data_IF_744469521751
#
_entry.id   IF_744469521751
#
_cell.length_a   1.000
_cell.length_b   1.000
_cell.length_c   1.000
_cell.angle_alpha   90.00
_cell.angle_beta   90.00
_cell.angle_gamma   90.00
#
_symmetry.space_group_name_H-M   'P 1'
#
loop_
_entity.id
_entity.type
_entity.pdbx_description
1 polymer ?
#
# COMPACT_ATOMS: atom_id res chain seq x y z
N UNK A 1 26.32 -5.91 -8.43
CA UNK A 1 24.67 -5.88 -8.99
C UNK A 1 24.63 -6.06 -10.46
N UNK A 2 24.21 -6.86 -10.92
CA UNK A 2 23.53 -6.46 -12.26
C UNK A 2 22.97 -5.70 -12.61
N UNK A 3 22.95 -5.52 -14.07
CA UNK A 3 22.03 -4.39 -14.84
C UNK A 3 20.30 -4.65 -14.13
N UNK A 4 20.39 -5.55 -14.56
CA UNK A 4 18.50 -6.32 -14.55
C UNK A 4 18.59 -6.24 -12.71
N UNK A 5 19.42 -6.80 -11.92
CA UNK A 5 18.97 -6.31 -10.08
C UNK A 5 18.72 -5.01 -9.88
N UNK A 6 19.56 -4.13 -10.41
CA UNK A 6 19.64 -2.62 -10.47
C UNK A 6 18.15 -2.54 -10.94
N UNK A 7 17.62 -2.48 -12.49
CA UNK A 7 16.61 -1.98 -12.91
C UNK A 7 15.42 -2.53 -11.69
N UNK A 8 15.48 -4.28 -11.36
CA UNK A 8 14.38 -4.39 -10.78
C UNK A 8 13.98 -4.00 -8.94
N UNK A 9 15.16 -3.91 -8.46
CA UNK A 9 15.16 -3.14 -7.26
C UNK A 9 14.93 -1.95 -7.17
N UNK A 10 15.16 -1.04 -8.42
CA UNK A 10 14.55 0.54 -8.59
C UNK A 10 13.18 0.48 -8.69
N UNK A 11 13.01 -0.57 -9.45
CA UNK A 11 10.68 -0.94 -9.85
C UNK A 11 10.42 -1.32 -8.59
N UNK A 12 10.89 -1.95 -7.96
CA UNK A 12 10.43 -2.12 -6.24
C UNK A 12 10.02 -1.41 -5.60
N UNK A 13 11.59 -0.21 -5.49
CA UNK A 13 11.96 1.08 -4.28
C UNK A 13 10.65 1.87 -5.06
N UNK A 14 10.34 2.50 -6.33
CA UNK A 14 9.58 3.03 -6.91
C UNK A 14 8.15 2.91 -6.55
N UNK A 15 7.77 1.58 -7.08
CA UNK A 15 6.38 1.32 -6.85
C UNK A 15 6.04 1.06 -5.30
N UNK A 16 6.59 0.69 -5.00
CA UNK A 16 6.81 0.66 -2.99
C UNK A 16 6.40 2.20 -2.35
N UNK A 17 7.36 3.24 -3.11
CA UNK A 17 7.02 4.34 -2.65
C UNK A 17 6.00 5.28 -3.26
N UNK A 18 5.83 4.97 -4.41
CA UNK A 18 4.60 5.49 -5.20
C UNK A 18 3.03 5.34 -4.33
N UNK A 19 3.15 3.69 -3.96
CA UNK A 19 2.13 3.09 -3.54
C UNK A 19 2.50 4.01 -1.73
N UNK A 20 2.97 3.94 -1.25
CA UNK A 20 3.33 4.46 0.17
C UNK A 20 3.19 6.13 0.10
N UNK A 21 3.29 6.97 -0.82
CA UNK A 21 3.10 8.45 -1.10
C UNK A 21 1.44 8.30 -1.32
N UNK A 22 0.70 7.39 -1.75
CA UNK A 22 -0.53 7.58 -2.01
C UNK A 22 -1.15 7.33 -0.39
N UNK A 23 -0.71 5.95 0.27
CA UNK A 23 -1.25 5.80 1.88
C UNK A 23 -0.86 6.98 2.26
N UNK A 24 0.05 7.77 2.44
CA UNK A 24 0.31 8.65 3.50
C UNK A 24 -0.52 9.79 3.43
N UNK A 25 -1.10 10.30 1.96
CA UNK A 25 -2.07 11.25 1.47
C UNK A 25 -3.07 11.30 2.34
N UNK A 26 -3.48 9.70 2.03
CA UNK A 26 -4.91 9.32 2.65
C UNK A 26 -4.59 9.49 3.93
N UNK A 27 -3.84 9.01 5.15
CA UNK A 27 -3.61 9.26 5.93
C UNK A 27 -3.55 10.98 6.85
N UNK A 28 -2.63 11.48 5.66
CA UNK A 28 -2.73 13.37 6.34
C UNK A 28 -3.57 13.83 5.92
N UNK A 29 -4.14 13.87 4.52
CA UNK A 29 -4.74 14.64 4.15
C UNK A 29 -6.33 14.06 3.75
N UNK A 30 -6.57 12.76 3.35
CA UNK A 30 -7.81 11.96 2.41
C UNK A 30 -8.82 11.97 3.74
N UNK A 31 -8.67 11.11 5.08
CA UNK A 31 -9.01 10.37 6.11
C UNK A 31 -9.65 11.98 7.05
N UNK A 32 -8.43 12.80 7.30
CA UNK A 32 -9.12 13.98 8.15
C UNK A 32 -9.69 15.06 7.63
N UNK A 33 -9.81 15.08 6.06
CA UNK A 33 -11.19 16.01 5.64
C UNK A 33 -12.77 15.17 5.61
N UNK A 34 -12.40 13.51 5.38
CA UNK A 34 -13.61 12.97 5.50
C UNK A 34 -14.59 12.89 6.87
N UNK A 35 -13.88 12.57 7.59
CA UNK A 35 -14.45 12.79 9.32
C UNK A 35 -15.04 14.08 9.58
N UNK A 36 -14.50 15.16 8.77
CA UNK A 36 -15.44 16.89 8.93
C UNK A 36 -16.78 16.43 8.06
N UNK A 37 -17.05 15.74 7.50
CA UNK A 37 -18.28 15.48 6.65
C UNK A 37 -19.78 14.55 6.91
N UNK A 38 -20.87 15.04 6.90
CA UNK A 38 -21.57 14.12 7.25
C UNK A 38 -21.30 12.45 7.19
N UNK A 39 -21.65 11.54 7.49
CA UNK A 39 -21.34 10.15 7.27
C UNK A 39 -21.79 9.39 5.94
N UNK A 40 -23.12 9.85 5.55
CA UNK A 40 -23.19 9.92 3.78
C UNK A 40 -22.54 10.39 2.61
N UNK A 41 -21.94 11.78 3.23
CA UNK A 41 -21.11 12.42 2.38
C UNK A 41 -19.88 11.46 2.34
N UNK A 42 -19.15 11.33 3.46
CA UNK A 42 -17.89 10.70 3.76
C UNK A 42 -18.31 8.87 2.88
N UNK A 43 -18.81 8.14 2.87
CA UNK A 43 -19.20 6.89 2.48
C UNK A 43 -19.39 6.67 1.14
N UNK A 44 -20.08 8.02 0.40
CA UNK A 44 -20.26 8.10 -0.96
C UNK A 44 -18.74 8.59 -1.62
N UNK A 45 -18.27 9.65 -0.98
CA UNK A 45 -17.03 9.66 -1.27
C UNK A 45 -15.75 8.90 -1.51
N UNK A 46 -15.77 7.73 -0.36
CA UNK A 46 -14.87 6.77 -0.34
C UNK A 46 -15.28 5.35 -1.06
N UNK A 47 -16.70 5.05 -1.43
CA UNK A 47 -17.24 4.23 -1.91
C UNK A 47 -16.45 4.81 -3.58
N UNK A 48 -16.67 6.26 -4.15
CA UNK A 48 -16.09 6.77 -5.66
C UNK A 48 -14.53 6.98 -5.62
N UNK A 49 -13.81 6.71 -4.42
CA UNK A 49 -12.40 6.58 -4.53
C UNK A 49 -11.41 5.18 -4.65
N UNK A 50 -12.71 4.50 -4.25
CA UNK A 50 -12.31 2.79 -3.93
C UNK A 50 -12.70 2.64 -5.25
N UNK A 51 -13.58 2.80 -6.06
CA UNK A 51 -14.32 2.50 -7.83
C UNK A 51 -13.16 2.93 -8.31
N UNK A 52 -12.26 3.96 -8.05
CA UNK A 52 -11.38 4.58 -8.75
C UNK A 52 -9.93 3.78 -8.67
N UNK A 53 -9.49 3.59 -7.39
CA UNK A 53 -8.21 3.21 -6.98
C UNK A 53 -7.78 1.58 -7.35
N UNK A 54 -9.42 0.46 -8.01
CA UNK A 54 -9.13 -0.22 -8.46
C UNK A 54 -8.88 -0.52 -10.55
N UNK A 55 -8.96 0.83 -10.94
CA UNK A 55 -8.53 1.36 -12.20
C UNK A 55 -6.71 1.36 -12.54
N UNK A 56 -6.59 1.18 -13.72
CA UNK A 56 -5.14 1.62 -14.30
C UNK A 56 -5.06 3.15 -13.92
N UNK A 57 -3.40 3.83 -13.51
CA UNK A 57 -2.61 3.46 -13.36
C UNK A 57 -2.28 2.86 -12.08
N UNK A 58 -3.22 3.14 -10.70
CA UNK A 58 -2.40 2.43 -9.70
C UNK A 58 -2.60 1.03 -9.25
N UNK A 59 -3.71 0.52 -10.32
CA UNK A 59 -3.37 -1.03 -10.47
C UNK A 59 -2.24 -1.75 -10.78
N UNK A 60 -1.36 -0.99 -12.17
CA UNK A 60 -0.79 -1.10 -12.36
C UNK A 60 1.02 -0.76 -11.09
N UNK A 61 0.89 0.24 -10.45
CA UNK A 61 1.87 0.51 -9.39
C UNK A 61 2.11 -0.43 -8.48
N UNK A 62 0.87 -1.12 -7.66
CA UNK A 62 0.61 -1.87 -6.63
C UNK A 62 0.87 -3.14 -7.43
N UNK A 63 0.73 -3.57 -8.18
CA UNK A 63 1.17 -5.16 -8.68
C UNK A 63 2.35 -5.12 -9.21
N UNK A 64 2.35 -4.06 -10.04
CA UNK A 64 4.00 -4.29 -10.81
C UNK A 64 4.50 -3.92 -9.42
N UNK A 65 4.84 -3.42 -8.21
CA UNK A 65 5.60 -2.78 -7.42
C UNK A 65 6.00 -4.25 -6.58
N UNK A 66 4.19 -4.75 -6.14
CA UNK A 66 4.69 -6.15 -5.69
C UNK A 66 5.63 -7.31 -6.35
N UNK A 67 5.39 -7.03 -7.41
CA UNK A 67 5.97 -8.66 -8.61
C UNK A 67 7.74 -7.79 -8.58
N UNK A 68 7.64 -6.94 -8.43
CA UNK A 68 9.28 -6.34 -8.36
C UNK A 68 10.00 -6.65 -7.42
N UNK A 69 8.92 -6.07 -5.92
CA UNK A 69 9.71 -6.71 -4.62
C UNK A 69 9.73 -7.86 -4.24
N UNK A 70 9.03 -8.78 -5.13
CA UNK A 70 8.76 -10.91 -4.59
C UNK A 70 10.69 -11.15 -5.33
N UNK A 71 10.18 -10.49 -6.72
CA UNK A 71 11.61 -11.12 -7.11
C UNK A 71 12.85 -10.49 -6.62
N UNK A 72 13.31 -9.13 -6.17
CA UNK A 72 14.20 -8.92 -5.06
C UNK A 72 14.14 -9.99 -4.29
N UNK A 73 13.14 -10.04 -3.38
CA UNK A 73 13.34 -10.73 -2.14
C UNK A 73 13.64 -12.55 -2.28
N UNK A 74 13.29 -12.86 -3.40
CA UNK A 74 13.86 -14.17 -4.00
C UNK A 74 15.01 -14.55 -4.16
N UNK A 75 15.66 -13.42 -4.89
CA UNK A 75 16.84 -13.37 -5.30
C UNK A 75 17.78 -13.38 -4.01
N UNK A 76 17.45 -12.72 -3.02
CA UNK A 76 18.25 -12.21 -1.91
C UNK A 76 18.62 -13.65 -1.38
N UNK A 77 17.01 -14.50 -0.86
CA UNK A 77 16.91 -15.36 0.01
C UNK A 77 17.68 -16.52 -0.56
N UNK A 78 17.61 -16.86 -2.05
CA UNK A 78 18.38 -17.47 -2.95
C UNK A 78 20.03 -17.73 -3.27
N UNK A 79 20.28 -16.57 -2.68
CA UNK A 79 21.86 -15.98 -2.70
C UNK A 79 22.39 -16.25 -1.49
N UNK A 80 21.88 -16.98 -0.32
CA UNK A 80 22.64 -17.12 0.56
C UNK A 80 22.64 -16.02 1.66
N UNK A 81 23.23 -16.31 3.53
CA UNK A 81 23.45 -15.14 3.93
C UNK A 81 25.13 -14.77 3.92
N UNK A 82 25.96 -15.35 3.01
CA UNK A 82 26.96 -14.59 2.22
C UNK A 82 27.04 -13.75 0.49
N UNK A 83 26.23 -13.92 0.19
CA UNK A 83 25.62 -13.20 -0.88
C UNK A 83 24.19 -12.16 -0.90
N UNK A 84 23.66 -12.43 0.00
CA UNK A 84 22.37 -11.63 0.28
C UNK A 84 22.54 -10.12 0.64
N UNK A 85 21.85 -9.01 0.24
CA UNK A 85 21.92 -7.77 0.50
C UNK A 85 20.98 -7.21 1.88
N UNK A 86 21.01 -7.35 3.29
CA UNK A 86 19.88 -7.12 4.23
C UNK A 86 19.00 -6.62 3.66
N UNK A 87 19.68 -4.78 3.31
CA UNK A 87 18.77 -4.07 3.26
C UNK A 87 17.73 -3.78 2.37
N UNK A 88 18.15 -4.78 1.10
CA UNK A 88 17.54 -5.05 0.04
C UNK A 88 16.38 -6.20 0.13
N UNK A 89 16.70 -7.06 1.15
CA UNK A 89 16.19 -8.39 1.84
C UNK A 89 14.86 -7.80 2.46
N UNK A 90 15.02 -6.90 3.52
CA UNK A 90 14.18 -6.19 4.28
C UNK A 90 13.56 -5.23 3.87
N UNK A 91 13.94 -4.67 2.80
CA UNK A 91 13.17 -3.45 1.77
C UNK A 91 11.95 -4.29 1.27
N UNK A 92 12.29 -5.12 0.45
CA UNK A 92 11.05 -6.00 -0.23
C UNK A 92 10.32 -6.66 0.71
N UNK A 93 10.80 -7.30 1.93
CA UNK A 93 9.63 -7.92 2.71
C UNK A 93 8.55 -6.62 3.45
N UNK A 94 9.52 -5.41 3.32
CA UNK A 94 8.47 -4.20 4.50
C UNK A 94 7.60 -3.83 2.76
N UNK A 95 8.08 -4.10 1.66
CA UNK A 95 6.72 -3.79 0.47
C UNK A 95 6.08 -4.85 0.29
N UNK A 96 5.81 -5.92 0.22
CA UNK A 96 5.40 -6.74 0.11
C UNK A 96 4.66 -7.00 1.49
N UNK A 97 5.03 -6.68 3.26
CA UNK A 97 4.36 -6.69 4.10
C UNK A 97 3.15 -5.18 4.30
N UNK A 98 3.47 -4.39 3.14
CA UNK A 98 2.20 -3.78 2.80
C UNK A 98 1.36 -3.68 1.25
N UNK A 99 1.85 -4.67 0.77
CA UNK A 99 0.66 -4.95 -0.27
C UNK A 99 -0.33 -6.18 0.93
N UNK A 100 0.11 -7.21 1.24
CA UNK A 100 -0.68 -8.19 2.39
C UNK A 100 -1.74 -7.55 3.41
N UNK A 101 -1.16 -6.04 3.83
CA UNK A 101 -2.01 -5.75 4.67
C UNK A 101 -2.99 -4.76 3.80
N UNK A 102 -2.56 -4.40 2.25
CA UNK A 102 -3.81 -3.90 1.97
C UNK A 102 -4.91 -4.85 1.34
N UNK A 103 -4.39 -6.44 0.67
CA UNK A 103 -5.06 -7.16 0.62
C UNK A 103 -6.16 -7.89 2.37
N UNK A 104 -5.61 -7.93 2.94
CA UNK A 104 -6.23 -8.59 4.40
C UNK A 104 -6.94 -7.76 4.83
N UNK A 105 -6.47 -6.75 4.76
CA UNK A 105 -7.18 -5.69 6.01
C UNK A 105 -7.97 -4.23 5.43
N UNK A 106 -7.20 -3.82 4.37
CA UNK A 106 -8.11 -2.30 3.86
C UNK A 106 -9.10 -2.93 2.20
N UNK A 107 -8.77 -3.93 1.72
CA UNK A 107 -9.56 -4.45 0.67
C UNK A 107 -11.39 -5.32 1.53
N UNK A 108 -10.97 -6.07 2.19
CA UNK A 108 -12.19 -6.40 2.90
C UNK A 108 -13.65 -5.40 3.62
N UNK A 109 -13.02 -4.31 4.15
CA UNK A 109 -13.21 -3.18 4.27
C UNK A 109 -13.91 -1.99 3.50
N UNK A 110 -13.31 -2.34 2.26
CA UNK A 110 -13.55 -1.55 0.88
C UNK A 110 -15.08 -2.08 0.50
N UNK A 111 -15.21 -3.11 0.52
CA UNK A 111 -16.06 -4.05 -0.27
C UNK A 111 -17.16 -4.02 1.03
N UNK A 112 -17.01 -4.08 2.35
CA UNK A 112 -18.34 -3.59 3.27
C UNK A 112 -18.80 -2.56 3.11
N UNK A 113 -18.08 -1.68 3.62
CA UNK A 113 -18.22 0.26 2.44
C UNK A 113 -19.02 0.24 1.40
N UNK A 114 -18.61 -0.78 0.46
CA UNK A 114 -19.12 -0.68 -1.02
C UNK A 114 -20.89 -0.96 -0.66
N UNK A 115 -21.08 -1.96 0.03
CA UNK A 115 -22.56 -2.16 0.13
C UNK A 115 -23.83 -1.52 1.06
N UNK A 116 -23.03 -0.20 1.77
CA UNK A 116 -23.98 0.83 2.69
C UNK A 116 -24.31 1.56 2.02
N UNK A 117 -25.77 1.72 1.85
CA UNK A 117 -26.60 2.75 1.31
C UNK A 117 -26.81 4.03 2.60
N UNK A 118 -27.40 4.88 2.06
CA UNK A 118 -27.55 6.23 2.81
C UNK A 118 -28.52 5.87 4.00
N UNK A 119 -29.01 5.46 3.96
CA UNK A 119 -29.78 4.69 5.74
C UNK A 119 -29.07 4.46 6.55
N UNK A 120 -28.09 3.48 6.21
CA UNK A 120 -26.87 2.98 6.88
C UNK A 120 -25.55 3.50 7.64
N UNK A 121 -25.62 4.67 6.80
CA UNK A 121 -23.87 5.36 6.13
C UNK A 121 -23.40 5.54 7.48
N UNK A 122 -24.20 6.14 9.14
CA UNK A 122 -23.82 6.40 10.19
C UNK A 122 -23.13 5.06 10.71
N UNK A 123 -23.33 4.11 10.78
CA UNK A 123 -23.13 2.42 11.19
C UNK A 123 -22.35 2.46 10.35
N UNK A 124 -21.97 2.45 8.70
CA UNK A 124 -21.17 2.13 7.90
C UNK A 124 -19.95 2.60 8.42
N UNK A 125 -19.62 4.08 8.27
CA UNK A 125 -18.56 5.43 8.50
C UNK A 125 -18.28 4.84 10.05
N UNK A 126 -18.73 4.44 10.86
CA UNK A 126 -18.16 4.28 12.27
C UNK A 126 -17.60 2.85 12.43
N UNK A 127 -18.00 1.68 11.47
CA UNK A 127 -17.32 0.79 11.57
C UNK A 127 -16.45 0.51 10.89
N UNK A 128 -16.20 1.35 9.14
CA UNK A 128 -14.96 1.48 8.57
C UNK A 128 -13.80 2.70 9.35
N UNK A 129 -14.09 3.46 9.57
CA UNK A 129 -12.99 4.65 9.83
C UNK A 129 -11.62 4.12 10.38
N UNK A 130 -12.49 4.13 11.46
CA UNK A 130 -11.13 3.75 12.37
C UNK A 130 -10.21 2.40 12.03
N UNK A 131 -10.39 1.02 11.89
CA UNK A 131 -10.03 0.13 11.54
C UNK A 131 -8.91 0.37 10.49
N UNK A 132 -9.84 0.58 9.25
CA UNK A 132 -9.33 1.33 7.95
C UNK A 132 -8.25 1.99 8.38
N UNK A 133 -8.41 3.40 8.33
CA UNK A 133 -7.38 4.24 9.31
C UNK A 133 -6.08 3.46 9.81
N UNK A 134 -6.11 2.89 11.00
CA UNK A 134 -5.00 1.70 11.40
C UNK A 134 -4.67 1.37 10.05
N UNK A 135 -5.06 0.63 9.46
CA UNK A 135 -4.63 -0.64 8.66
C UNK A 135 -4.03 0.32 7.53
N UNK A 136 -4.07 1.35 7.45
CA UNK A 136 -3.89 2.78 6.25
C UNK A 136 -2.47 2.90 6.66
N UNK A 137 -2.27 3.50 7.84
CA UNK A 137 -1.24 4.14 8.06
C UNK A 137 -0.06 2.82 8.39
N UNK A 138 -0.16 1.40 9.13
CA UNK A 138 0.56 0.65 8.87
C UNK A 138 1.47 -0.18 7.79
N UNK A 139 0.41 -0.06 6.42
CA UNK A 139 0.67 -0.16 5.15
C UNK A 139 1.86 1.08 4.36
N UNK A 140 1.36 2.00 4.67
CA UNK A 140 1.93 3.68 4.58
C UNK A 140 3.55 3.18 5.01
N UNK A 141 3.55 3.26 6.60
CA UNK A 141 5.08 3.12 7.19
C UNK A 141 6.09 1.73 6.64
N UNK A 142 5.00 0.52 6.33
CA UNK A 142 6.14 -0.73 5.40
C UNK A 142 6.21 -0.03 3.78
N UNK A 143 5.16 0.31 3.07
CA UNK A 143 6.01 0.79 1.89
C UNK A 143 7.03 1.79 2.16
N UNK A 144 6.65 3.06 2.78
CA UNK A 144 7.98 4.08 2.34
C UNK A 144 8.73 3.74 3.20
N UNK A 145 9.36 2.76 4.18
CA UNK A 145 10.25 2.34 4.89
C UNK A 145 11.40 1.13 3.82
N UNK A 146 10.09 0.16 3.26
CA UNK A 146 10.50 -0.25 2.07
C UNK A 146 11.33 0.25 1.28
N UNK A 147 10.35 1.15 0.11
CA UNK A 147 11.33 1.96 -0.52
C UNK A 147 12.36 2.97 -0.53
N UNK A 148 12.41 3.28 0.92
CA UNK A 148 13.88 3.73 1.48
C UNK A 148 14.53 2.77 1.61
N UNK A 149 14.53 1.58 1.97
CA UNK A 149 15.82 0.70 2.15
C UNK A 149 16.19 0.19 0.50
N UNK A 150 15.24 0.14 0.06
CA UNK A 150 15.58 -0.68 -1.70
C UNK A 150 16.28 0.30 -2.13
N UNK A 151 15.82 1.66 -2.22
CA UNK A 151 16.69 3.36 -2.50
C UNK A 151 17.68 3.05 -1.98
N UNK A 152 18.62 2.86 -1.03
CA UNK A 152 19.73 3.28 -0.63
C UNK A 152 20.59 1.68 -0.49
N UNK A 153 19.70 0.38 -1.11
CA UNK A 153 20.69 -0.76 -1.34
C UNK A 153 21.00 -0.96 -2.84
N UNK A 154 20.36 0.35 -3.70
CA UNK A 154 21.51 0.05 -4.99
C UNK A 154 22.80 0.85 -5.20
N UNK A 155 23.27 1.69 -4.49
CA UNK A 155 23.99 2.50 -4.55
C UNK A 155 25.79 1.92 -4.48
#
# INVERSE_FOLDING_TARGET
>A
MSAIETAVTASAAVGAGAAGGVYLAFSAMVSPVLRTRPAAEAVASMQRINEHAVRAPFMTVFFGGAAAASAVLVTELASGPAGSNPARAIGSALALASFVTTVVANVPRNNALARADAGGADAAWKAFDRPWSRANHLRAVFALAGAALLALSGG
#
